data_IF_542311390305
#
_entry.id   IF_542311390305
#
_cell.length_a   1.000
_cell.length_b   1.000
_cell.length_c   1.000
_cell.angle_alpha   90.00
_cell.angle_beta   90.00
_cell.angle_gamma   90.00
#
_symmetry.space_group_name_H-M   'P 1'
#
loop_
_entity.id
_entity.type
_entity.pdbx_description
1 polymer ?
2 non-polymer ?
3 non-polymer ?
4 water ?
#
# COMPACT_ATOMS: atom_id res chain seq x y z
N UNK A 2 11.73 11.57 3.73
CA UNK A 2 10.35 11.08 3.44
C UNK A 2 10.41 10.03 2.35
N UNK A 3 9.49 9.05 2.39
CA UNK A 3 9.56 8.01 1.37
C UNK A 3 9.51 8.55 -0.05
N UNK A 4 10.24 7.91 -0.95
CA UNK A 4 10.10 8.18 -2.37
C UNK A 4 8.68 7.89 -2.86
N UNK A 5 8.05 6.86 -2.32
CA UNK A 5 6.67 6.51 -2.70
C UNK A 5 6.06 5.71 -1.56
N UNK A 6 4.79 6.00 -1.26
CA UNK A 6 3.96 5.23 -0.32
C UNK A 6 2.91 4.50 -1.16
N UNK A 7 2.94 3.17 -1.15
CA UNK A 7 1.99 2.38 -1.94
C UNK A 7 0.75 2.02 -1.13
N UNK A 8 -0.42 2.24 -1.71
CA UNK A 8 -1.69 1.85 -1.08
C UNK A 8 -2.56 1.12 -2.09
N UNK A 9 -3.45 0.26 -1.61
CA UNK A 9 -4.33 -0.48 -2.50
C UNK A 9 -4.96 -1.68 -1.82
N UNK A 10 -5.93 -2.28 -2.50
CA UNK A 10 -6.60 -3.48 -1.97
C UNK A 10 -5.71 -4.72 -1.96
N UNK A 11 -6.20 -5.82 -1.34
CA UNK A 11 -5.44 -7.06 -1.41
C UNK A 11 -5.30 -7.51 -2.86
N UNK A 12 -4.09 -7.91 -3.23
CA UNK A 12 -3.79 -8.32 -4.59
C UNK A 12 -3.47 -7.19 -5.55
N UNK A 13 -3.55 -5.93 -5.10
CA UNK A 13 -3.26 -4.81 -5.99
C UNK A 13 -1.79 -4.73 -6.40
N UNK A 14 -0.91 -5.33 -5.62
CA UNK A 14 0.52 -5.37 -5.94
C UNK A 14 1.44 -4.66 -4.97
N UNK A 15 0.96 -4.38 -3.76
CA UNK A 15 1.80 -3.65 -2.78
C UNK A 15 3.16 -4.34 -2.55
N UNK A 16 3.15 -5.67 -2.46
CA UNK A 16 4.40 -6.42 -2.24
C UNK A 16 5.24 -6.50 -3.51
N UNK A 17 4.62 -6.98 -4.58
CA UNK A 17 5.27 -7.12 -5.89
C UNK A 17 5.84 -5.81 -6.44
N UNK A 18 5.00 -4.78 -6.47
CA UNK A 18 5.42 -3.47 -6.93
C UNK A 18 6.39 -2.80 -5.95
N UNK A 19 6.13 -2.98 -4.66
CA UNK A 19 7.06 -2.56 -3.60
C UNK A 19 8.49 -3.04 -3.86
N UNK A 20 8.65 -4.34 -4.05
CA UNK A 20 9.98 -4.91 -4.31
C UNK A 20 10.57 -4.39 -5.61
N UNK A 21 9.81 -4.46 -6.69
CA UNK A 21 10.34 -4.10 -8.00
C UNK A 21 10.69 -2.61 -8.09
N UNK A 22 9.86 -1.75 -7.50
CA UNK A 22 10.11 -0.31 -7.51
C UNK A 22 11.34 0.05 -6.66
N UNK A 23 11.43 -0.56 -5.48
CA UNK A 23 12.58 -0.36 -4.59
C UNK A 23 13.87 -0.86 -5.25
N UNK A 24 13.78 -1.95 -5.99
CA UNK A 24 14.93 -2.42 -6.74
C UNK A 24 15.32 -1.44 -7.83
N UNK A 25 14.36 -0.97 -8.61
CA UNK A 25 14.63 0.00 -9.67
C UNK A 25 15.24 1.29 -9.14
N UNK A 26 14.79 1.75 -7.98
CA UNK A 26 15.27 3.02 -7.42
C UNK A 26 16.56 2.84 -6.61
N UNK A 27 16.87 1.60 -6.22
CA UNK A 27 18.03 1.34 -5.37
C UNK A 27 17.80 1.87 -3.96
N UNK A 28 16.61 1.61 -3.42
CA UNK A 28 16.26 2.10 -2.09
C UNK A 28 15.68 0.99 -1.22
N UNK A 29 15.54 1.29 0.07
CA UNK A 29 14.98 0.35 1.03
C UNK A 29 13.47 0.19 0.90
N UNK A 30 12.97 -0.96 1.31
CA UNK A 30 11.55 -1.27 1.26
C UNK A 30 11.07 -1.60 2.66
N UNK A 31 10.03 -0.90 3.08
CA UNK A 31 9.42 -1.12 4.36
C UNK A 31 7.91 -1.33 4.19
N UNK A 32 7.39 -2.36 4.83
CA UNK A 32 5.97 -2.67 4.83
C UNK A 32 5.43 -2.49 6.24
N UNK A 33 4.38 -1.69 6.41
CA UNK A 33 3.96 -1.32 7.77
C UNK A 33 3.41 -2.48 8.58
N UNK A 34 2.79 -3.45 7.91
CA UNK A 34 2.35 -4.66 8.61
C UNK A 34 3.52 -5.44 9.19
N UNK A 35 4.56 -5.63 8.38
CA UNK A 35 5.79 -6.27 8.84
C UNK A 35 6.42 -5.46 9.98
N UNK A 36 6.48 -4.14 9.81
CA UNK A 36 7.03 -3.23 10.83
C UNK A 36 6.29 -3.31 12.19
N UNK A 37 4.97 -3.49 12.16
CA UNK A 37 4.21 -3.64 13.38
C UNK A 37 4.64 -4.93 14.08
N UNK A 38 4.74 -6.01 13.31
CA UNK A 38 5.15 -7.29 13.90
C UNK A 38 6.58 -7.22 14.44
N UNK A 39 7.44 -6.49 13.74
CA UNK A 39 8.83 -6.32 14.15
C UNK A 39 9.00 -5.46 15.42
N UNK A 40 8.07 -4.53 15.63
CA UNK A 40 8.12 -3.58 16.75
C UNK A 40 7.46 -4.11 18.04
N UNK A 41 6.54 -5.06 17.88
CA UNK A 41 5.75 -5.61 18.99
C UNK A 41 6.07 -7.07 19.32
N UNK A 42 6.59 -7.83 18.35
CA UNK A 42 6.76 -9.27 18.51
C UNK A 42 5.43 -10.02 18.59
N UNK A 43 4.38 -9.44 18.01
CA UNK A 43 3.04 -10.03 18.00
C UNK A 43 2.50 -10.06 16.57
N UNK A 44 1.85 -11.14 16.16
CA UNK A 44 1.26 -11.21 14.82
C UNK A 44 0.12 -10.20 14.71
N UNK A 45 -0.16 -9.74 13.49
CA UNK A 45 -1.29 -8.84 13.22
C UNK A 45 -2.59 -9.46 13.74
N UNK A 46 -2.80 -10.72 13.39
CA UNK A 46 -3.99 -11.45 13.83
C UNK A 46 -4.15 -11.45 15.35
N UNK A 47 -3.07 -11.71 16.09
CA UNK A 47 -3.11 -11.69 17.55
C UNK A 47 -3.43 -10.31 18.12
N UNK A 48 -2.85 -9.27 17.55
CA UNK A 48 -3.17 -7.94 18.04
C UNK A 48 -4.66 -7.68 17.87
N UNK A 49 -5.19 -7.97 16.69
CA UNK A 49 -6.64 -7.84 16.46
C UNK A 49 -7.50 -8.65 17.42
N UNK A 50 -7.22 -9.94 17.50
CA UNK A 50 -8.01 -10.83 18.34
C UNK A 50 -7.92 -10.43 19.81
N UNK A 51 -6.74 -10.04 20.25
CA UNK A 51 -6.51 -9.79 21.66
C UNK A 51 -6.88 -8.37 22.07
N UNK A 52 -6.44 -7.38 21.29
CA UNK A 52 -6.58 -5.96 21.69
C UNK A 52 -7.78 -5.26 21.07
N UNK A 53 -8.27 -5.79 19.95
CA UNK A 53 -9.36 -5.18 19.20
C UNK A 53 -8.85 -4.27 18.08
N UNK A 54 -9.72 -4.00 17.11
CA UNK A 54 -9.34 -3.22 15.93
C UNK A 54 -8.84 -1.83 16.28
N UNK A 55 -9.46 -1.18 17.26
CA UNK A 55 -9.07 0.20 17.60
C UNK A 55 -7.66 0.32 18.15
N UNK A 56 -7.24 -0.62 19.00
CA UNK A 56 -5.88 -0.61 19.49
C UNK A 56 -4.91 -1.03 18.39
N UNK A 57 -5.32 -1.94 17.50
CA UNK A 57 -4.48 -2.23 16.33
C UNK A 57 -4.24 -0.95 15.49
N UNK A 58 -5.30 -0.19 15.26
CA UNK A 58 -5.21 1.06 14.49
C UNK A 58 -4.31 2.08 15.16
N UNK A 59 -4.32 2.11 16.50
CA UNK A 59 -3.44 2.99 17.27
C UNK A 59 -1.97 2.64 17.06
N UNK A 60 -1.63 1.37 17.23
CA UNK A 60 -0.27 0.87 17.03
C UNK A 60 0.17 1.12 15.60
N UNK A 61 -0.73 0.79 14.67
CA UNK A 61 -0.54 1.01 13.25
C UNK A 61 -0.23 2.47 12.91
N UNK A 62 -1.03 3.40 13.44
CA UNK A 62 -0.80 4.81 13.17
C UNK A 62 0.59 5.26 13.66
N UNK A 63 0.99 4.87 14.87
CA UNK A 63 2.34 5.20 15.35
C UNK A 63 3.44 4.70 14.41
N UNK A 64 3.30 3.46 13.94
CA UNK A 64 4.29 2.86 13.04
C UNK A 64 4.34 3.59 11.69
N UNK A 65 3.17 3.93 11.16
CA UNK A 65 3.05 4.67 9.89
C UNK A 65 3.71 6.03 10.05
N UNK A 66 3.37 6.74 11.12
CA UNK A 66 3.94 8.08 11.33
C UNK A 66 5.46 8.04 11.43
N UNK A 67 5.98 7.06 12.18
CA UNK A 67 7.42 6.90 12.30
C UNK A 67 8.09 6.63 10.95
N UNK A 68 7.50 5.73 10.17
CA UNK A 68 8.03 5.40 8.85
C UNK A 68 7.99 6.58 7.88
N UNK A 69 6.91 7.37 7.90
CA UNK A 69 6.83 8.57 7.04
C UNK A 69 7.93 9.57 7.38
N UNK A 70 8.31 9.60 8.65
CA UNK A 70 9.32 10.52 9.13
C UNK A 70 10.74 10.04 8.81
N UNK A 71 10.96 8.74 8.97
CA UNK A 71 12.30 8.18 9.03
C UNK A 71 12.75 7.42 7.79
N UNK A 72 11.82 6.93 6.95
CA UNK A 72 12.19 6.06 5.83
C UNK A 72 12.29 6.85 4.53
N UNK A 73 13.41 6.68 3.81
CA UNK A 73 13.67 7.43 2.59
C UNK A 73 13.30 6.66 1.32
N UNK A 74 12.96 5.39 1.47
CA UNK A 74 12.74 4.50 0.32
C UNK A 74 11.28 4.32 -0.06
N UNK A 75 10.91 3.08 -0.42
CA UNK A 75 9.51 2.76 -0.69
C UNK A 75 8.85 2.23 0.57
N UNK A 76 7.64 2.73 0.82
CA UNK A 76 6.83 2.30 1.95
C UNK A 76 5.53 1.72 1.43
N UNK A 77 5.14 0.56 1.91
CA UNK A 77 3.82 0.03 1.59
C UNK A 77 2.95 -0.03 2.85
N UNK A 78 1.71 0.40 2.70
CA UNK A 78 0.77 0.50 3.82
C UNK A 78 -0.17 -0.71 3.86
N UNK A 79 -0.35 -1.25 5.06
CA UNK A 79 -1.37 -2.26 5.30
C UNK A 79 -2.73 -1.71 4.90
N UNK A 80 -3.59 -2.60 4.43
CA UNK A 80 -4.83 -2.23 3.73
C UNK A 80 -5.77 -1.29 4.45
N UNK A 81 -5.83 -1.42 5.77
CA UNK A 81 -6.78 -0.66 6.57
C UNK A 81 -6.26 0.59 7.22
N UNK A 82 -4.97 0.90 7.02
CA UNK A 82 -4.38 2.09 7.65
C UNK A 82 -5.13 3.37 7.28
N UNK A 83 -5.57 3.47 6.03
CA UNK A 83 -6.26 4.69 5.59
C UNK A 83 -7.61 4.92 6.26
N UNK A 84 -8.15 3.91 6.96
CA UNK A 84 -9.37 4.11 7.74
C UNK A 84 -9.15 5.01 8.98
N UNK A 85 -7.90 5.21 9.39
CA UNK A 85 -7.58 6.10 10.52
C UNK A 85 -7.45 7.54 10.05
N UNK A 86 -8.28 8.46 10.59
CA UNK A 86 -8.14 9.86 10.17
C UNK A 86 -6.74 10.44 10.38
N UNK A 87 -6.07 10.01 11.45
CA UNK A 87 -4.72 10.46 11.74
C UNK A 87 -3.70 9.99 10.72
N UNK A 88 -3.94 8.82 10.14
CA UNK A 88 -3.07 8.31 9.07
C UNK A 88 -3.29 9.13 7.79
N UNK A 89 -4.55 9.40 7.46
CA UNK A 89 -4.85 10.29 6.33
C UNK A 89 -4.22 11.68 6.52
N UNK A 90 -4.23 12.19 7.75
CA UNK A 90 -3.58 13.46 8.04
C UNK A 90 -2.07 13.37 7.85
N UNK A 91 -1.47 12.31 8.39
CA UNK A 91 -0.02 12.10 8.30
C UNK A 91 0.48 11.99 6.87
N UNK A 92 -0.34 11.42 5.98
CA UNK A 92 0.07 11.19 4.60
C UNK A 92 0.11 12.46 3.76
N UNK A 93 -0.67 13.47 4.16
CA UNK A 93 -0.81 14.69 3.37
C UNK A 93 0.56 15.33 3.15
N UNK A 94 0.94 15.51 1.89
CA UNK A 94 2.24 16.05 1.54
C UNK A 94 3.19 15.00 0.99
N UNK A 95 2.91 13.73 1.25
CA UNK A 95 3.74 12.65 0.72
C UNK A 95 3.32 12.24 -0.69
N UNK A 96 4.20 11.49 -1.35
CA UNK A 96 3.89 10.88 -2.62
C UNK A 96 3.18 9.55 -2.36
N UNK A 97 1.88 9.50 -2.69
CA UNK A 97 1.01 8.37 -2.39
C UNK A 97 0.46 7.78 -3.70
N UNK A 98 0.91 6.57 -3.98
CA UNK A 98 0.61 5.85 -5.22
C UNK A 98 -0.45 4.80 -4.93
N UNK A 99 -1.63 4.99 -5.54
CA UNK A 99 -2.76 4.10 -5.37
C UNK A 99 -2.72 3.10 -6.51
N UNK A 100 -2.42 1.85 -6.18
CA UNK A 100 -2.48 0.74 -7.14
C UNK A 100 -3.92 0.27 -7.26
N UNK A 101 -4.54 0.60 -8.38
CA UNK A 101 -5.96 0.34 -8.60
C UNK A 101 -6.18 -1.05 -9.18
N UNK A 102 -7.25 -1.71 -8.73
CA UNK A 102 -7.59 -3.04 -9.25
C UNK A 102 -9.10 -3.23 -9.19
N UNK A 103 -9.66 -4.04 -10.09
CA UNK A 103 -11.09 -4.37 -10.01
C UNK A 103 -11.33 -5.50 -9.00
N UNK A 104 -12.59 -5.71 -8.64
CA UNK A 104 -12.97 -6.79 -7.74
C UNK A 104 -12.61 -8.15 -8.36
N UNK A 105 -12.93 -8.33 -9.63
CA UNK A 105 -12.70 -9.61 -10.30
C UNK A 105 -11.22 -9.93 -10.31
N UNK A 106 -10.40 -8.93 -10.62
CA UNK A 106 -8.94 -9.13 -10.65
C UNK A 106 -8.34 -9.31 -9.26
N UNK A 107 -8.89 -8.59 -8.28
CA UNK A 107 -8.43 -8.70 -6.91
C UNK A 107 -8.68 -10.08 -6.33
N UNK A 108 -9.86 -10.62 -6.60
CA UNK A 108 -10.20 -11.98 -6.18
C UNK A 108 -9.28 -13.01 -6.87
N UNK A 109 -9.09 -12.88 -8.18
CA UNK A 109 -8.19 -13.78 -8.91
C UNK A 109 -6.78 -13.76 -8.34
N UNK A 110 -6.27 -12.55 -8.11
CA UNK A 110 -4.90 -12.35 -7.62
C UNK A 110 -4.70 -12.62 -6.12
N UNK A 111 -5.76 -12.99 -5.42
CA UNK A 111 -5.66 -13.40 -4.03
C UNK A 111 -6.18 -14.83 -3.80
N UNK A 112 -6.03 -15.68 -4.81
CA UNK A 112 -6.34 -17.11 -4.69
C UNK A 112 -7.65 -17.57 -5.29
N UNK A 113 -8.45 -16.64 -5.80
CA UNK A 113 -9.73 -17.00 -6.42
C UNK A 113 -10.89 -17.02 -5.45
N UNK A 114 -12.07 -17.34 -5.96
CA UNK A 114 -13.29 -17.39 -5.14
C UNK A 114 -13.35 -18.71 -4.36
N UNK A 115 -14.21 -18.77 -3.34
CA UNK A 115 -14.33 -19.93 -2.44
C UNK A 115 -15.67 -20.65 -2.61
N UNK A 116 -15.76 -21.86 -2.06
CA UNK A 116 -17.04 -22.57 -1.96
C UNK A 116 -17.99 -21.76 -1.08
N UNK A 117 -19.25 -21.69 -1.51
CA UNK A 117 -20.28 -20.96 -0.78
C UNK A 117 -21.05 -21.93 0.11
N UNK A 118 -20.86 -21.84 1.45
CA UNK A 118 -21.52 -22.77 2.38
C UNK A 118 -23.04 -22.78 2.25
N UNK A 119 -23.64 -21.59 2.27
CA UNK A 119 -25.09 -21.44 2.11
C UNK A 119 -25.43 -20.50 0.95
N UNK A 120 -26.32 -20.97 0.07
CA UNK A 120 -26.81 -20.19 -1.07
C UNK A 120 -27.26 -18.78 -0.65
N UNK A 121 -27.89 -18.68 0.52
CA UNK A 121 -28.39 -17.41 1.04
C UNK A 121 -27.31 -16.51 1.68
N UNK A 122 -26.09 -17.03 1.86
CA UNK A 122 -24.98 -16.26 2.44
C UNK A 122 -23.89 -15.91 1.45
N UNK A 123 -22.87 -15.14 1.90
CA UNK A 123 -21.85 -14.58 1.00
C UNK A 123 -20.65 -15.49 0.72
N UNK A 124 -20.05 -15.33 -0.45
CA UNK A 124 -18.80 -16.04 -0.79
C UNK A 124 -17.63 -15.04 -0.78
N UNK A 125 -16.42 -15.54 -1.00
CA UNK A 125 -15.22 -14.70 -0.95
C UNK A 125 -15.29 -13.49 -1.89
N UNK A 126 -15.82 -13.69 -3.08
CA UNK A 126 -15.93 -12.61 -4.05
C UNK A 126 -16.82 -11.51 -3.51
N UNK A 127 -17.90 -11.87 -2.81
CA UNK A 127 -18.81 -10.84 -2.28
C UNK A 127 -18.21 -10.06 -1.10
N UNK A 128 -17.46 -10.76 -0.25
CA UNK A 128 -16.76 -10.12 0.85
C UNK A 128 -15.72 -9.13 0.32
N UNK A 129 -15.03 -9.51 -0.75
CA UNK A 129 -14.07 -8.62 -1.39
C UNK A 129 -14.76 -7.37 -1.94
N UNK A 130 -15.91 -7.57 -2.57
CA UNK A 130 -16.69 -6.47 -3.11
C UNK A 130 -17.04 -5.47 -2.01
N UNK A 131 -17.37 -5.99 -0.83
CA UNK A 131 -17.68 -5.14 0.32
C UNK A 131 -16.47 -4.34 0.81
N UNK A 132 -15.31 -4.99 0.87
CA UNK A 132 -14.07 -4.33 1.33
C UNK A 132 -13.70 -3.20 0.35
N UNK A 133 -13.83 -3.51 -0.94
CA UNK A 133 -13.55 -2.55 -2.00
C UNK A 133 -14.43 -1.32 -1.88
N UNK A 134 -15.74 -1.56 -1.76
CA UNK A 134 -16.71 -0.49 -1.61
C UNK A 134 -16.36 0.48 -0.48
N UNK A 135 -15.79 -0.03 0.60
CA UNK A 135 -15.42 0.80 1.77
C UNK A 135 -14.03 1.43 1.69
N UNK A 136 -13.07 0.71 1.13
CA UNK A 136 -11.66 1.16 1.10
C UNK A 136 -11.31 2.05 -0.08
N UNK A 137 -11.88 1.75 -1.25
CA UNK A 137 -11.48 2.40 -2.49
C UNK A 137 -11.67 3.92 -2.46
N UNK A 138 -12.79 4.40 -1.89
CA UNK A 138 -12.94 5.87 -1.79
C UNK A 138 -11.84 6.53 -0.95
N UNK A 139 -11.33 5.83 0.06
CA UNK A 139 -10.29 6.37 0.93
C UNK A 139 -8.93 6.39 0.23
N UNK A 140 -8.61 5.34 -0.53
CA UNK A 140 -7.39 5.35 -1.34
C UNK A 140 -7.44 6.48 -2.37
N UNK A 141 -8.58 6.66 -3.01
CA UNK A 141 -8.74 7.80 -3.91
C UNK A 141 -8.48 9.15 -3.23
N UNK A 142 -9.02 9.34 -2.07
CA UNK A 142 -8.86 10.61 -1.31
C UNK A 142 -7.40 10.93 -1.05
N UNK A 143 -6.66 9.94 -0.56
CA UNK A 143 -5.26 10.18 -0.18
C UNK A 143 -4.25 10.15 -1.33
N UNK A 144 -4.63 9.61 -2.49
CA UNK A 144 -3.68 9.44 -3.57
C UNK A 144 -3.15 10.76 -4.14
N UNK A 145 -1.91 10.72 -4.61
CA UNK A 145 -1.34 11.77 -5.47
C UNK A 145 -1.02 11.24 -6.86
N UNK A 146 -0.97 9.92 -6.99
CA UNK A 146 -0.82 9.25 -8.29
C UNK A 146 -1.72 8.01 -8.27
N UNK A 147 -2.55 7.84 -9.30
CA UNK A 147 -3.36 6.61 -9.44
C UNK A 147 -2.89 5.77 -10.62
N UNK A 148 -2.64 4.48 -10.39
CA UNK A 148 -2.14 3.59 -11.43
C UNK A 148 -3.05 2.36 -11.59
N UNK A 149 -3.67 2.22 -12.76
CA UNK A 149 -4.49 1.04 -13.06
C UNK A 149 -3.59 -0.18 -13.27
N UNK A 150 -3.76 -1.20 -12.43
CA UNK A 150 -2.96 -2.42 -12.55
C UNK A 150 -3.74 -3.56 -13.22
N UNK A 151 -4.99 -3.32 -13.61
CA UNK A 151 -5.81 -4.40 -14.17
C UNK A 151 -5.23 -4.96 -15.47
N UNK A 152 -4.68 -4.08 -16.30
CA UNK A 152 -4.17 -4.47 -17.62
C UNK A 152 -2.71 -4.05 -17.85
N UNK A 153 -1.97 -3.85 -16.77
CA UNK A 153 -0.53 -3.65 -16.84
C UNK A 153 0.12 -4.72 -15.99
N UNK A 154 1.14 -5.38 -16.53
CA UNK A 154 1.95 -6.32 -15.75
C UNK A 154 2.86 -5.52 -14.79
N UNK A 155 3.51 -6.19 -13.81
CA UNK A 155 4.31 -5.43 -12.83
C UNK A 155 5.42 -4.54 -13.40
N UNK A 156 6.11 -5.00 -14.43
CA UNK A 156 7.16 -4.21 -15.08
C UNK A 156 6.62 -2.91 -15.65
N UNK A 157 5.46 -3.01 -16.31
CA UNK A 157 4.75 -1.84 -16.85
C UNK A 157 4.25 -0.86 -15.77
N UNK A 158 3.74 -1.40 -14.68
CA UNK A 158 3.34 -0.59 -13.53
C UNK A 158 4.54 0.17 -12.96
N UNK A 159 5.67 -0.52 -12.79
CA UNK A 159 6.86 0.14 -12.24
C UNK A 159 7.37 1.23 -13.19
N UNK A 160 7.40 0.95 -14.48
CA UNK A 160 7.85 1.98 -15.45
C UNK A 160 6.94 3.22 -15.47
N UNK A 161 5.63 3.01 -15.35
CA UNK A 161 4.64 4.09 -15.25
C UNK A 161 4.88 4.97 -14.03
N UNK A 162 5.12 4.35 -12.88
CA UNK A 162 5.41 5.10 -11.66
C UNK A 162 6.72 5.87 -11.77
N UNK A 163 7.77 5.20 -12.22
CA UNK A 163 9.09 5.83 -12.32
C UNK A 163 9.05 7.07 -13.18
N UNK A 164 8.31 7.00 -14.27
CA UNK A 164 8.16 8.14 -15.20
C UNK A 164 7.46 9.36 -14.56
N UNK A 165 6.85 9.14 -13.39
CA UNK A 165 6.10 10.17 -12.68
C UNK A 165 6.63 10.46 -11.28
N UNK A 166 7.81 9.92 -10.97
CA UNK A 166 8.52 10.15 -9.70
C UNK A 166 9.91 10.75 -9.88
N UNK A 167 10.18 11.34 -11.04
CA UNK A 167 11.55 11.72 -11.38
C UNK A 167 12.07 12.86 -10.49
N UNK A 168 13.37 12.86 -10.26
CA UNK A 168 13.99 13.88 -9.43
C UNK A 168 15.17 14.49 -10.19
N UNK A 169 15.06 15.78 -10.59
CA UNK A 169 16.21 16.37 -11.30
C UNK A 169 17.45 16.43 -10.38
N UNK A 170 18.62 16.16 -10.93
CA UNK A 170 19.86 16.28 -10.14
C UNK A 170 20.31 17.74 -10.05
N UNK A 171 20.39 18.30 -8.83
CA UNK A 171 20.76 19.71 -8.71
C UNK A 171 22.20 20.03 -9.15
N UNK A 172 23.08 19.04 -9.09
CA UNK A 172 24.48 19.21 -9.49
C UNK A 172 24.74 18.73 -10.93
N UNK A 173 23.68 18.56 -11.70
CA UNK A 173 23.76 17.99 -13.05
C UNK A 173 24.73 18.75 -13.96
N UNK A 174 24.52 20.05 -14.08
CA UNK A 174 25.35 20.92 -14.91
C UNK A 174 26.83 20.78 -14.54
N UNK A 175 27.13 21.07 -13.28
CA UNK A 175 28.50 21.01 -12.76
C UNK A 175 29.18 19.66 -13.01
N UNK A 176 28.46 18.56 -12.82
CA UNK A 176 29.00 17.22 -13.09
C UNK A 176 29.63 17.08 -14.49
N UNK A 177 28.94 17.59 -15.51
CA UNK A 177 29.45 17.58 -16.88
C UNK A 177 30.75 18.36 -17.04
N UNK A 178 31.06 19.25 -16.10
CA UNK A 178 32.21 20.14 -16.21
C UNK A 178 33.45 19.63 -15.47
N UNK A 179 33.34 18.46 -14.83
CA UNK A 179 34.43 17.91 -14.02
C UNK A 179 34.86 16.53 -14.50
X LIG B 1 -1.80 -8.24 0.07
X LIG B 1 -0.43 -8.23 0.74
X LIG B 1 -2.63 -7.03 0.41
X LIG B 1 -2.57 -9.53 0.25
X LIG B 1 -0.51 -7.25 -2.28
X LIG B 1 0.83 -7.30 -1.57
X LIG B 1 -1.14 -5.91 -2.64
X LIG B 1 -1.57 -8.18 -1.52
X LIG B 1 0.80 -9.00 -4.18
X LIG B 1 1.99 -8.17 -4.57
X LIG B 1 0.95 -10.06 -3.13
X LIG B 1 -0.41 -8.06 -3.69
X LIG B 1 0.22 -9.62 -5.54
X LIG B 1 -0.79 -10.63 -5.56
X LIG B 1 -0.67 -11.49 -6.81
X LIG B 1 -0.94 -10.72 -7.99
X LIG B 1 0.71 -12.09 -7.00
X LIG B 1 0.55 -13.41 -7.54
X LIG B 1 1.37 -11.18 -8.01
X LIG B 1 2.34 -11.82 -8.80
X LIG B 1 0.19 -10.73 -8.85
X LIG B 1 0.33 -9.38 -9.40
X LIG B 1 0.73 -8.29 -8.73
X LIG B 1 0.72 -7.22 -9.54
X LIG B 1 0.29 -7.62 -10.75
X LIG B 1 0.07 -6.99 -12.06
X LIG B 1 0.28 -5.67 -12.24
X LIG B 1 -0.38 -7.77 -13.07
X LIG B 1 -0.60 -9.08 -12.90
X LIG B 1 -0.41 -9.72 -11.74
X LIG B 1 0.03 -9.06 -10.65
X LIG C 1 1.52 -7.91 0.22
#
# INVERSE_FOLDING_TARGET
MAPKAVLVGLPGSGKSTIGRRLAKALGVGLLDTDVAIEQRTGRSIADIFATDGEQEFRRIEEDVVRAALADHDGVLSLGGGAVTSPGVRAALAGHTVVYLEISAAEGVRRTGGNTVRPLLAGPDRAEKYRALMAKRAPLYRRVATMRVDTNRRNPGAVVRHILSRLQVPSPSEAATLEHHHHHH
ATP PG O1G O2G O3G PB O1B O2B O3B PA O1A O2A O3A O5' C5' C4' O4' C3' O3' C2' O2' C1' N9 C8 N7 C5 C6 N6 N1 C2 N3 C4
MG MG
#
